data_IF_728675801582
#
_entry.id   IF_728675801582
#
_cell.length_a   1.000
_cell.length_b   1.000
_cell.length_c   1.000
_cell.angle_alpha   90.00
_cell.angle_beta   90.00
_cell.angle_gamma   90.00
#
_symmetry.space_group_name_H-M   'P 1'
#
loop_
_entity.id
_entity.type
_entity.pdbx_description
1 polymer ?
#
# COMPACT_ATOMS: atom_id res chain seq x y z
N UNK A 1 -20.20 9.69 22.61
CA UNK A 1 -18.67 9.39 21.98
C UNK A 1 -18.35 7.66 22.49
N UNK A 2 -18.43 6.97 21.59
CA UNK A 2 -17.14 5.44 21.78
C UNK A 2 -16.30 5.86 22.33
N UNK A 3 -15.62 5.94 23.16
CA UNK A 3 -14.43 5.46 23.55
C UNK A 3 -14.01 4.33 24.31
N UNK A 4 -12.69 3.95 23.74
CA UNK A 4 -11.91 2.45 24.43
C UNK A 4 -10.89 2.80 24.98
N UNK A 5 -10.72 2.37 25.98
CA UNK A 5 -8.94 2.00 26.43
C UNK A 5 -8.19 1.50 26.03
N UNK A 6 -6.83 2.23 25.80
CA UNK A 6 -5.84 2.11 25.06
C UNK A 6 -5.08 0.73 25.40
N UNK A 7 -5.77 0.04 26.47
CA UNK A 7 -5.17 -1.22 26.53
C UNK A 7 -5.92 -2.39 25.83
N UNK A 8 -7.34 -2.25 25.90
CA UNK A 8 -8.10 -3.21 25.35
C UNK A 8 -8.10 -2.53 24.04
N UNK A 9 -7.79 -1.20 23.23
CA UNK A 9 -7.27 -1.26 21.86
C UNK A 9 -6.41 -1.94 21.37
N UNK A 10 -5.29 -2.32 22.22
CA UNK A 10 -4.21 -2.55 22.25
C UNK A 10 -4.51 -4.03 21.91
N UNK A 11 -4.97 -5.20 23.14
CA UNK A 11 -5.26 -6.19 22.53
C UNK A 11 -6.27 -6.60 21.48
N UNK A 12 -7.13 -5.25 20.83
CA UNK A 12 -7.53 -5.99 19.46
C UNK A 12 -6.77 -6.09 18.48
N UNK A 13 -6.18 -4.81 18.50
CA UNK A 13 -5.17 -4.33 17.24
C UNK A 13 -3.65 -5.84 17.24
N UNK A 14 -3.56 -6.03 17.76
CA UNK A 14 -2.60 -7.22 18.44
C UNK A 14 -2.99 -8.52 17.95
N UNK A 15 -4.13 -8.87 18.84
CA UNK A 15 -4.91 -10.04 17.80
C UNK A 15 -5.68 -10.31 16.91
N UNK A 16 -6.50 -9.16 16.15
CA UNK A 16 -6.84 -9.31 14.90
C UNK A 16 -5.88 -8.73 14.13
N UNK A 17 -4.87 -8.23 14.26
CA UNK A 17 -3.74 -7.60 13.41
C UNK A 17 -4.86 -6.42 12.34
N UNK A 18 -5.84 -5.84 13.08
CA UNK A 18 -5.93 -4.63 12.48
C UNK A 18 -5.52 -3.42 12.76
N UNK A 19 -5.17 -2.77 11.37
CA UNK A 19 -3.89 -1.60 11.92
C UNK A 19 -4.83 -0.32 12.31
N UNK A 20 -4.99 -0.09 13.75
CA UNK A 20 -5.84 0.90 14.32
C UNK A 20 -4.35 1.47 14.97
N UNK A 21 -4.17 2.86 15.00
CA UNK A 21 -3.32 3.58 15.80
C UNK A 21 -3.70 3.55 17.30
N UNK A 22 -2.71 3.47 18.15
CA UNK A 22 -3.35 3.66 19.42
C UNK A 22 -2.43 4.87 19.74
N UNK A 23 -2.15 5.25 20.44
CA UNK A 23 -1.73 6.61 21.65
C UNK A 23 -0.74 5.64 22.14
N UNK A 24 0.63 6.03 22.95
CA UNK A 24 1.27 5.52 24.06
C UNK A 24 1.46 5.91 25.42
N UNK A 25 0.80 5.17 26.16
CA UNK A 25 0.22 5.57 27.55
C UNK A 25 -0.69 5.26 27.90
N UNK A 26 -1.51 5.61 29.36
CA UNK A 26 -2.64 5.47 29.62
C UNK A 26 -3.71 6.26 28.78
N UNK A 27 -4.78 6.00 28.81
CA UNK A 27 -5.84 6.99 27.92
C UNK A 27 -6.92 6.28 27.43
N UNK A 28 -7.73 7.04 26.43
CA UNK A 28 -8.97 6.41 26.08
C UNK A 28 -8.73 6.64 24.35
N UNK A 29 -8.97 5.96 23.47
CA UNK A 29 -9.58 6.34 21.99
C UNK A 29 -10.91 6.66 21.42
N UNK A 30 -10.89 7.57 20.77
CA UNK A 30 -12.11 7.36 19.78
C UNK A 30 -12.28 6.87 19.06
N UNK A 31 -13.27 5.69 19.08
CA UNK A 31 -13.38 4.57 18.30
C UNK A 31 -13.79 5.31 16.60
N UNK A 32 -14.28 5.87 16.62
CA UNK A 32 -14.94 6.35 15.20
C UNK A 32 -14.15 7.33 14.66
N UNK A 33 -13.25 8.32 15.39
CA UNK A 33 -11.99 8.94 14.66
C UNK A 33 -10.83 8.05 14.05
N UNK A 34 -10.46 7.06 15.32
CA UNK A 34 -9.49 5.73 14.95
C UNK A 34 -9.91 5.11 13.38
N UNK A 35 -11.12 4.60 12.91
CA UNK A 35 -11.56 4.02 12.50
C UNK A 35 -11.64 4.66 11.07
N UNK A 36 -11.97 5.91 11.18
CA UNK A 36 -11.59 7.09 9.94
C UNK A 36 -10.11 7.39 9.54
N UNK A 37 -9.47 7.46 10.43
CA UNK A 37 -8.07 7.60 9.85
C UNK A 37 -7.75 6.60 9.41
N UNK A 38 -7.40 4.98 10.00
CA UNK A 38 -7.45 3.38 9.43
C UNK A 38 -7.85 3.98 7.40
N UNK A 39 -9.56 3.69 7.32
CA UNK A 39 -9.76 4.05 6.39
C UNK A 39 -9.09 5.02 5.13
N UNK A 40 -8.54 5.90 5.67
CA UNK A 40 -8.14 7.27 4.83
C UNK A 40 -6.62 7.00 4.44
N UNK A 41 -6.10 6.40 5.44
CA UNK A 41 -4.46 6.08 5.32
C UNK A 41 -4.24 4.33 4.56
N UNK A 42 -5.43 3.63 4.32
CA UNK A 42 -5.22 2.58 3.80
C UNK A 42 -6.36 3.18 2.01
N UNK A 43 -6.97 4.09 2.17
CA UNK A 43 -7.41 4.04 0.69
C UNK A 43 -6.31 5.19 0.18
N UNK A 44 -5.00 5.88 1.21
CA UNK A 44 -4.27 6.45 0.29
C UNK A 44 -2.96 5.45 0.02
N UNK A 45 -2.81 4.41 1.02
CA UNK A 45 -1.86 3.38 0.64
C UNK A 45 -2.51 2.71 -0.98
N UNK A 46 -3.68 2.26 -1.34
CA UNK A 46 -3.93 1.48 -1.89
C UNK A 46 -4.08 2.47 -3.38
N UNK A 47 -4.21 3.68 -3.07
CA UNK A 47 -3.90 4.33 -4.39
C UNK A 47 -2.56 4.66 -4.80
N UNK A 48 -1.66 4.85 -3.95
CA UNK A 48 -0.05 4.87 -3.98
C UNK A 48 0.12 3.75 -5.08
N UNK A 49 0.05 1.94 -4.32
CA UNK A 49 0.22 0.68 -5.00
C UNK A 49 -0.62 0.80 -6.02
N UNK A 50 -1.69 1.60 -6.63
CA UNK A 50 -2.51 1.29 -7.56
C UNK A 50 -1.77 1.76 -8.54
N UNK A 51 -1.42 2.98 -8.62
CA UNK A 51 -0.47 3.91 -9.46
C UNK A 51 1.06 3.45 -9.83
N UNK A 52 1.45 2.52 -8.56
CA UNK A 52 3.07 2.05 -9.05
C UNK A 52 2.36 1.07 -9.84
N UNK A 53 1.85 0.25 -9.78
CA UNK A 53 1.10 -0.87 -10.52
C UNK A 53 1.16 -1.06 -12.21
N UNK A 54 -0.01 0.48 -12.31
CA UNK A 54 -0.77 1.03 -13.05
C UNK A 54 0.42 1.42 -13.97
N UNK A 55 1.35 1.53 -13.60
CA UNK A 55 2.74 2.31 -14.18
C UNK A 55 3.37 1.47 -14.93
N UNK A 56 3.29 0.52 -13.76
CA UNK A 56 4.30 -1.21 -14.28
C UNK A 56 3.38 -1.58 -15.31
N UNK A 57 2.55 -1.84 -15.56
CA UNK A 57 1.34 -2.15 -16.33
C UNK A 57 1.65 -1.76 -17.41
N UNK A 58 1.03 -0.67 -17.58
CA UNK A 58 1.37 0.57 -18.93
C UNK A 58 2.87 0.11 -19.51
N UNK A 59 4.15 0.05 -18.76
CA UNK A 59 4.89 0.00 -19.79
C UNK A 59 5.32 -1.58 -19.97
N UNK A 60 4.58 -2.32 -19.18
CA UNK A 60 4.60 -3.23 -19.94
C UNK A 60 4.04 -3.71 -21.18
N UNK A 61 3.16 -3.39 -21.08
CA UNK A 61 2.43 -3.39 -22.97
C UNK A 61 3.06 -2.33 -23.81
N UNK A 62 3.70 -1.25 -23.00
CA UNK A 62 4.42 -0.55 -24.04
C UNK A 62 5.88 -0.99 -24.67
N UNK A 63 6.45 -2.02 -23.89
CA UNK A 63 7.56 -2.81 -24.28
C UNK A 63 7.16 -4.22 -24.79
N UNK A 64 6.12 -4.72 -24.75
CA UNK A 64 5.28 -5.98 -25.66
C UNK A 64 5.22 -4.91 -27.29
N UNK A 65 4.20 -4.08 -27.11
CA UNK A 65 4.11 -3.53 -28.60
C UNK A 65 5.68 -2.63 -29.27
N UNK A 66 6.67 -2.91 -28.37
CA UNK A 66 7.87 -2.17 -28.92
C UNK A 66 7.89 -0.78 -29.05
N UNK A 67 7.46 0.05 -28.45
CA UNK A 67 7.11 1.35 -28.64
C UNK A 67 8.49 1.67 -27.67
N UNK A 68 8.90 1.24 -26.49
CA UNK A 68 9.98 1.43 -25.16
C UNK A 68 10.97 0.05 -25.47
N UNK A 69 11.76 0.25 -25.09
CA UNK A 69 13.29 -0.41 -24.97
C UNK A 69 12.83 -1.23 -23.81
N UNK A 70 12.97 -2.34 -22.71
CA UNK A 70 13.44 -2.88 -21.40
C UNK A 70 13.73 -2.19 -20.36
N UNK A 71 15.21 -1.66 -21.15
CA UNK A 71 16.36 -0.92 -20.56
C UNK A 71 15.59 0.75 -20.10
N UNK A 72 15.27 1.55 -20.98
CA UNK A 72 14.26 2.43 -20.64
C UNK A 72 13.43 2.16 -19.92
N UNK A 73 12.16 1.43 -20.13
CA UNK A 73 11.57 0.66 -19.02
C UNK A 73 11.48 1.08 -17.83
N UNK A 74 12.63 -0.05 -17.43
CA UNK A 74 13.14 -0.25 -16.28
C UNK A 74 13.77 0.85 -15.63
N UNK A 75 14.31 1.95 -15.90
CA UNK A 75 14.94 3.13 -15.89
C UNK A 75 13.47 4.03 -15.07
N UNK A 76 12.72 4.26 -15.91
CA UNK A 76 11.18 4.78 -15.79
C UNK A 76 10.43 4.68 -14.30
N UNK A 77 10.87 2.87 -14.13
CA UNK A 77 10.13 2.85 -12.88
C UNK A 77 11.49 2.34 -11.57
N UNK A 78 12.39 2.94 -11.66
CA UNK A 78 13.74 2.82 -10.94
C UNK A 78 14.14 1.53 -10.37
N UNK A 79 14.00 0.57 -11.50
CA UNK A 79 14.57 -0.98 -10.94
C UNK A 79 15.62 -1.23 -11.83
N UNK A 80 15.88 -2.54 -12.14
CA UNK A 80 17.05 -2.90 -13.05
C UNK A 80 16.39 -3.38 -14.35
N UNK A 81 16.95 -3.84 -14.92
CA UNK A 81 16.58 -4.69 -16.54
C UNK A 81 15.94 -5.88 -16.01
N UNK A 82 17.09 -6.44 -15.45
CA UNK A 82 16.31 -8.05 -14.92
C UNK A 82 15.25 -7.84 -14.53
N UNK A 83 15.14 -6.87 -13.47
CA UNK A 83 14.09 -6.89 -11.98
C UNK A 83 12.81 -6.78 -12.85
N UNK A 84 12.64 -5.68 -13.94
CA UNK A 84 11.44 -5.69 -15.26
C UNK A 84 11.19 -6.81 -15.84
N UNK A 85 12.48 -7.51 -16.42
CA UNK A 85 11.88 -8.51 -17.29
C UNK A 85 11.35 -9.43 -16.38
N UNK A 86 11.30 -9.83 -14.99
CA UNK A 86 10.78 -10.58 -14.59
C UNK A 86 9.57 -10.01 -14.03
N UNK A 87 8.87 -9.11 -14.08
CA UNK A 87 7.69 -8.23 -14.42
C UNK A 87 6.99 -8.50 -15.22
N UNK A 88 7.76 -8.63 -16.53
CA UNK A 88 7.18 -8.89 -17.78
C UNK A 88 6.27 -10.10 -17.98
N UNK A 89 7.22 -11.15 -17.21
CA UNK A 89 6.63 -12.56 -17.59
C UNK A 89 5.91 -13.18 -16.41
N UNK A 90 5.43 -12.00 -15.48
CA UNK A 90 4.27 -12.04 -14.25
C UNK A 90 3.17 -11.68 -15.33
N UNK A 91 2.21 -12.47 -15.27
CA UNK A 91 0.69 -12.77 -15.36
C UNK A 91 -0.08 -11.51 -15.20
N UNK A 92 -0.96 -11.04 -15.14
CA UNK A 92 -1.81 -10.08 -14.19
C UNK A 92 -3.39 -11.07 -14.07
#
# INVERSE_FOLDING_TARGET
MQNMDNDAARVIRDITKTPIYVPEGKGEINVCEAVKDMINESRLEGRAEGKAEGKIQMLKELVKDGTLSVVSAAAKVNMTAEQFKKELDKEV
#
